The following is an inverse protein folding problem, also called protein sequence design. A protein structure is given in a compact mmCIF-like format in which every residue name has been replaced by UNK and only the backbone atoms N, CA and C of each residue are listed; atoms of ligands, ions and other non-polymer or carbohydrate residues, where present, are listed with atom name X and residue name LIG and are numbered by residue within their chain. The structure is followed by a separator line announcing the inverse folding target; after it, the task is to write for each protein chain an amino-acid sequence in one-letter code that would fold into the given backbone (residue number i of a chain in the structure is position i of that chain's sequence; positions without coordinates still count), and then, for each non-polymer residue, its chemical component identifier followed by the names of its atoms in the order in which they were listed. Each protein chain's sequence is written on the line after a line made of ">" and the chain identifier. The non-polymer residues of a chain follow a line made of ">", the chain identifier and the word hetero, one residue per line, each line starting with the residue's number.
data_IF_640277887824
#
_entry.id   IF_640277887824
#
_cell.length_a   1.000
_cell.length_b   1.000
_cell.length_c   1.000
_cell.angle_alpha   90.00
_cell.angle_beta   90.00
_cell.angle_gamma   90.00
#
_symmetry.space_group_name_H-M   'P 1'
#
loop_
_entity.id
_entity.type
_entity.pdbx_description
1 polymer ?
#
# COMPACT_ATOMS: atom_id res chain seq x y z
N UNK A 1 -2.42 -71.13 14.05
CA UNK A 1 -3.75 -69.94 13.94
C UNK A 1 -3.24 -69.02 14.47
N UNK A 2 -1.93 -68.23 13.93
CA UNK A 2 -1.34 -66.87 14.83
C UNK A 2 -2.28 -65.69 14.30
N UNK A 3 -2.84 -65.08 15.01
CA UNK A 3 -4.03 -63.60 15.22
C UNK A 3 -2.61 -62.92 15.18
N UNK A 4 -1.86 -61.95 14.07
CA UNK A 4 -1.44 -60.64 14.04
C UNK A 4 -2.51 -59.99 15.03
N UNK A 5 -1.52 -59.60 15.94
CA UNK A 5 -2.08 -58.65 16.37
C UNK A 5 -1.70 -57.09 15.97
N UNK A 6 -3.05 -56.32 15.37
CA UNK A 6 -2.67 -55.42 14.86
C UNK A 6 -1.91 -54.28 16.00
N UNK A 7 -0.87 -53.68 15.78
CA UNK A 7 -0.04 -52.75 16.46
C UNK A 7 -1.06 -51.60 16.54
N UNK A 8 -1.99 -51.17 17.12
CA UNK A 8 -2.79 -50.14 17.45
C UNK A 8 -1.89 -49.22 18.05
N UNK A 9 -1.62 -47.70 17.20
CA UNK A 9 -0.90 -46.87 18.05
C UNK A 9 -1.06 -46.67 19.00
N UNK A 10 -0.61 -46.59 20.33
CA UNK A 10 -1.20 -45.85 21.81
C UNK A 10 -1.16 -44.47 21.39
N UNK A 11 -1.14 -43.75 20.64
CA UNK A 11 -0.80 -42.44 20.53
C UNK A 11 -2.00 -42.00 20.02
N UNK A 12 -2.78 -41.15 20.26
CA UNK A 12 -3.64 -40.03 19.56
C UNK A 12 -3.12 -38.46 19.52
N UNK A 13 -3.87 -37.80 18.14
CA UNK A 13 -3.28 -36.28 18.44
C UNK A 13 -4.43 -35.78 19.16
N UNK A 14 -3.34 -35.05 20.06
CA UNK A 14 -4.49 -34.29 21.73
C UNK A 14 -5.38 -32.99 21.03
N UNK A 15 -5.34 -32.41 19.49
CA UNK A 15 -6.24 -31.75 19.17
C UNK A 15 -6.50 -32.98 17.22
N UNK A 16 -7.72 -31.89 17.30
CA UNK A 16 -7.97 -32.47 15.20
C UNK A 16 -6.80 -31.48 15.29
N UNK A 17 -5.97 -31.80 14.08
CA UNK A 17 -5.41 -31.24 13.09
C UNK A 17 -5.56 -31.81 11.65
N UNK A 18 -5.33 -30.60 10.99
CA UNK A 18 -5.80 -30.59 10.11
C UNK A 18 -4.53 -30.81 8.77
N UNK A 19 -4.59 -31.86 7.72
CA UNK A 19 -3.68 -31.88 6.76
C UNK A 19 -3.61 -31.05 5.52
N UNK A 20 -4.27 -29.57 5.50
CA UNK A 20 -4.04 -28.74 4.63
C UNK A 20 -2.81 -27.52 5.57
N UNK A 21 -2.33 -27.11 5.01
CA UNK A 21 -1.56 -25.77 5.42
C UNK A 21 -2.59 -25.19 6.10
N UNK A 22 -2.01 -24.28 7.31
CA UNK A 22 -2.56 -22.99 7.23
C UNK A 22 -3.32 -22.02 7.28
N UNK A 23 -4.59 -21.90 7.05
CA UNK A 23 -4.69 -20.47 5.92
C UNK A 23 -4.31 -19.36 6.62
N UNK A 24 -3.47 -18.37 5.37
CA UNK A 24 -2.93 -17.22 6.00
C UNK A 24 -3.44 -16.22 7.30
N UNK A 25 -3.76 -15.83 8.05
CA UNK A 25 -4.18 -14.91 9.11
C UNK A 25 -4.57 -13.98 7.93
N UNK A 26 -5.93 -13.42 9.20
CA UNK A 26 -7.20 -12.51 8.44
C UNK A 26 -6.50 -11.16 8.84
N UNK A 27 -6.82 -9.91 7.92
CA UNK A 27 -6.09 -8.57 8.40
C UNK A 27 -7.43 -8.03 8.61
N UNK A 28 -8.03 -7.57 9.91
CA UNK A 28 -8.89 -7.02 10.11
C UNK A 28 -9.07 -5.51 10.35
N UNK A 29 -9.86 -5.22 9.07
CA UNK A 29 -9.79 -3.56 8.87
C UNK A 29 -10.83 -3.14 10.09
N UNK A 30 -10.63 -2.75 11.25
CA UNK A 30 -11.86 -2.00 12.14
C UNK A 30 -12.83 -0.82 11.34
N UNK A 31 -14.06 -0.82 11.33
CA UNK A 31 -15.03 0.17 10.85
C UNK A 31 -14.84 0.98 12.21
N UNK A 32 -13.98 1.24 13.19
CA UNK A 32 -13.77 2.06 14.06
C UNK A 32 -13.05 3.36 13.84
N UNK A 33 -14.36 4.59 13.58
CA UNK A 33 -13.64 5.59 13.37
C UNK A 33 -13.85 6.16 14.78
N UNK A 34 -12.89 6.67 14.78
CA UNK A 34 -12.60 7.95 16.04
C UNK A 34 -13.95 9.00 16.26
N UNK A 35 -14.87 9.47 16.95
CA UNK A 35 -15.94 9.94 16.93
C UNK A 35 -15.86 11.41 16.42
N UNK A 36 -16.56 11.56 15.73
CA UNK A 36 -15.60 13.19 14.83
C UNK A 36 -14.98 13.26 13.51
N UNK A 37 -15.83 14.47 12.77
CA UNK A 37 -14.95 14.76 11.47
C UNK A 37 -13.92 14.87 11.11
N UNK A 38 -13.17 14.89 12.23
CA UNK A 38 -10.94 14.51 12.22
C UNK A 38 -10.89 13.21 11.76
N UNK A 39 -11.34 12.21 12.21
CA UNK A 39 -11.25 10.66 12.20
C UNK A 39 -10.86 10.64 10.68
N UNK A 40 -11.65 10.96 9.37
CA UNK A 40 -11.44 10.61 8.35
C UNK A 40 -10.65 11.42 7.84
N UNK A 41 -9.66 12.51 8.02
CA UNK A 41 -8.95 12.97 7.25
C UNK A 41 -7.94 13.05 7.30
N UNK A 42 -7.15 13.15 6.08
CA UNK A 42 -5.38 12.56 5.87
C UNK A 42 -4.93 14.16 5.30
N UNK A 43 -3.84 13.96 5.51
CA UNK A 43 -2.97 15.64 5.01
C UNK A 43 -2.10 15.06 4.43
N UNK A 44 -1.47 15.96 3.10
CA UNK A 44 0.16 15.26 2.54
C UNK A 44 1.27 15.45 3.42
N UNK A 45 2.34 13.81 3.29
CA UNK A 45 3.00 13.65 3.84
C UNK A 45 4.45 14.16 3.21
N UNK A 46 5.20 15.20 3.92
CA UNK A 46 6.49 14.92 2.88
C UNK A 46 7.61 14.31 3.49
N UNK A 47 7.78 12.89 4.27
CA UNK A 47 8.27 11.79 4.23
C UNK A 47 8.56 11.34 3.33
N UNK A 48 7.89 10.65 2.15
CA UNK A 48 7.89 10.11 0.85
C UNK A 48 8.50 10.89 -0.03
N UNK A 49 8.61 12.20 -0.33
CA UNK A 49 8.65 13.27 -1.01
C UNK A 49 10.00 12.86 -2.04
N UNK A 50 11.10 12.46 -1.40
CA UNK A 50 12.74 11.79 -1.79
C UNK A 50 12.33 10.63 -2.83
N UNK A 51 12.09 9.92 -1.98
CA UNK A 51 11.87 8.24 -2.22
C UNK A 51 10.72 8.34 -3.52
N UNK A 52 10.13 9.59 -3.82
CA UNK A 52 8.97 9.59 -4.70
C UNK A 52 10.00 10.23 -5.61
N UNK A 53 11.08 10.84 -5.57
CA UNK A 53 11.83 11.80 -6.69
C UNK A 53 11.44 13.27 -7.07
N UNK A 54 10.16 13.47 -6.12
CA UNK A 54 9.41 15.06 -5.86
C UNK A 54 10.30 16.35 -5.07
N UNK A 55 9.85 16.97 -5.90
CA UNK A 55 10.45 18.04 -4.69
C UNK A 55 9.61 19.01 -3.26
N UNK A 56 9.77 19.33 -2.36
CA UNK A 56 8.46 19.79 -1.16
C UNK A 56 7.70 20.35 -2.05
N UNK A 57 8.02 21.40 -3.36
CA UNK A 57 7.39 21.98 -3.78
C UNK A 57 6.34 21.28 -4.46
N UNK A 58 7.10 20.12 -5.74
CA UNK A 58 6.15 19.78 -6.78
C UNK A 58 5.11 18.83 -5.65
N UNK A 59 5.25 18.47 -4.46
CA UNK A 59 3.94 18.10 -3.51
C UNK A 59 3.15 18.52 -3.08
N UNK A 60 3.56 19.92 -2.56
CA UNK A 60 2.62 21.51 -2.22
C UNK A 60 1.55 21.22 -3.73
N UNK A 61 2.17 21.87 -5.13
CA UNK A 61 1.48 22.05 -6.48
C UNK A 61 0.33 20.67 -6.11
N UNK A 62 1.19 19.84 -6.11
CA UNK A 62 -0.03 18.69 -6.67
C UNK A 62 -1.18 18.61 -5.36
N UNK A 63 -1.00 18.36 -4.21
CA UNK A 63 -1.82 18.37 -2.95
C UNK A 63 -2.47 19.75 -2.47
N UNK A 64 -2.22 20.79 -3.53
CA UNK A 64 -2.29 22.35 -2.61
C UNK A 64 -1.92 22.34 -1.81
N UNK A 65 -1.44 21.79 -0.60
CA UNK A 65 -1.37 21.40 1.14
C UNK A 65 -2.24 21.51 1.63
N UNK A 66 -3.56 21.12 1.08
CA UNK A 66 -5.21 20.82 1.87
C UNK A 66 -5.14 19.43 2.47
N UNK A 67 -5.54 19.39 3.34
CA UNK A 67 -6.30 18.22 4.09
C UNK A 67 -7.67 17.78 3.10
N UNK A 68 -7.68 16.07 2.89
CA UNK A 68 -8.86 15.60 2.45
C UNK A 68 -9.56 14.88 3.19
N UNK A 69 -10.89 14.86 3.50
CA UNK A 69 -11.47 15.02 4.54
C UNK A 69 -12.83 13.41 3.66
N UNK A 70 -12.57 12.04 3.99
CA UNK A 70 -13.20 11.36 3.69
C UNK A 70 -14.89 11.94 3.98
N UNK A 71 -15.98 11.81 2.95
CA UNK A 71 -16.98 11.81 3.07
C UNK A 71 -18.06 10.56 2.76
N UNK A 72 -18.53 10.52 4.43
CA UNK A 72 -19.85 9.42 4.47
C UNK A 72 -20.77 9.02 3.10
N UNK A 73 -20.46 8.33 2.26
CA UNK A 73 -21.11 7.98 1.27
C UNK A 73 -22.18 6.71 1.67
N UNK A 74 -21.69 6.20 2.91
CA UNK A 74 -22.99 5.06 3.08
C UNK A 74 -24.61 5.45 3.40
N UNK A 75 -24.67 6.59 3.90
CA UNK A 75 -25.99 6.86 4.23
C UNK A 75 -26.83 7.55 3.03
N UNK A 76 -27.71 6.87 2.27
CA UNK A 76 -28.25 7.02 0.98
C UNK A 76 -27.54 6.64 -0.03
N UNK A 77 -26.61 5.60 0.01
CA UNK A 77 -25.68 4.86 -1.34
C UNK A 77 -26.79 3.36 -1.50
N UNK A 78 -27.01 3.57 -2.71
CA UNK A 78 -27.69 2.49 -3.19
C UNK A 78 -26.69 1.43 -4.38
N UNK A 79 -27.26 0.17 -4.35
CA UNK A 79 -26.49 -0.35 -5.89
C UNK A 79 -25.86 0.12 -6.76
N UNK A 80 -26.70 1.05 -7.29
CA UNK A 80 -26.61 1.59 -8.78
C UNK A 80 -25.77 2.53 -8.44
N UNK A 81 -25.18 3.17 -7.27
CA UNK A 81 -23.64 4.25 -6.84
C UNK A 81 -22.70 3.64 -7.86
N UNK A 82 -22.50 2.00 -7.37
CA UNK A 82 -21.34 1.20 -7.86
C UNK A 82 -21.24 1.88 -9.24
N UNK A 83 -21.86 2.03 -10.04
CA UNK A 83 -21.75 2.05 -11.52
C UNK A 83 -21.00 3.74 -11.48
N UNK A 84 -21.11 4.99 -10.55
CA UNK A 84 -20.61 5.83 -10.94
C UNK A 84 -19.25 5.81 -10.31
N UNK A 85 -18.86 6.62 -11.12
CA UNK A 85 -17.51 7.70 -10.13
C UNK A 85 -17.34 7.92 -9.01
N UNK A 86 -16.54 8.02 -7.95
CA UNK A 86 -16.37 8.96 -7.14
C UNK A 86 -15.52 9.11 -6.44
N UNK A 87 -15.45 11.20 -6.30
CA UNK A 87 -14.32 11.21 -5.90
C UNK A 87 -13.77 10.65 -4.54
N UNK A 88 -12.13 10.74 -4.40
CA UNK A 88 -11.62 9.71 -3.09
C UNK A 88 -10.57 11.13 -2.72
N UNK A 89 -10.20 11.90 -3.91
CA UNK A 89 -9.01 12.98 -3.61
C UNK A 89 -9.89 14.08 -4.35
N UNK A 90 -9.64 15.06 -3.97
CA UNK A 90 -10.08 16.61 -4.78
C UNK A 90 -10.27 16.71 -5.99
N UNK A 91 -8.82 15.86 -6.59
CA UNK A 91 -8.53 15.43 -7.59
C UNK A 91 -8.55 14.01 -8.47
N UNK A 92 -8.82 13.37 -7.53
CA UNK A 92 -8.27 11.59 -7.66
C UNK A 92 -9.82 11.27 -7.40
N UNK A 93 -10.67 10.36 -8.66
CA UNK A 93 -11.80 9.87 -8.92
C UNK A 93 -11.06 8.35 -9.28
N UNK A 94 -12.45 7.57 -8.97
CA UNK A 94 -12.51 6.48 -8.72
C UNK A 94 -13.87 5.90 -9.23
N UNK A 95 -13.70 4.92 -10.47
CA UNK A 95 -15.04 4.41 -11.15
C UNK A 95 -15.05 3.18 -11.92
N UNK A 96 -15.75 2.73 -12.31
CA UNK A 96 -15.62 1.48 -13.39
C UNK A 96 -15.58 1.99 -15.05
N UNK A 97 -15.01 1.44 -16.12
CA UNK A 97 -14.25 1.49 -17.10
C UNK A 97 -15.44 2.32 -17.87
N UNK A 98 -16.95 1.56 -18.08
CA UNK A 98 -18.07 2.43 -18.30
C UNK A 98 -18.08 4.09 -18.43
N UNK A 99 -17.36 4.87 -17.49
CA UNK A 99 -17.51 6.50 -17.02
C UNK A 99 -16.43 6.77 -17.51
N UNK A 100 -15.38 6.31 -18.25
CA UNK A 100 -14.13 6.52 -18.78
C UNK A 100 -15.02 6.35 -20.01
N UNK A 101 -15.89 6.07 -21.04
CA UNK A 101 -16.28 6.09 -22.16
C UNK A 101 -17.44 7.04 -22.40
N UNK A 102 -17.92 7.85 -20.72
CA UNK A 102 -19.26 8.77 -21.12
C UNK A 102 -18.32 10.46 -21.37
N UNK A 103 -18.63 10.79 -22.06
CA UNK A 103 -18.03 12.00 -22.83
C UNK A 103 -18.81 13.29 -22.48
N UNK A 104 -19.84 13.16 -21.80
CA UNK A 104 -20.32 14.21 -21.42
C UNK A 104 -20.07 14.49 -19.64
N UNK A 105 -20.18 13.39 -19.37
CA UNK A 105 -19.30 13.30 -17.59
C UNK A 105 -18.12 13.66 -17.93
N UNK A 106 -17.57 13.64 -18.21
CA UNK A 106 -15.63 13.56 -18.57
C UNK A 106 -15.59 14.78 -18.85
N UNK A 107 -16.57 15.72 -20.19
CA UNK A 107 -16.14 17.00 -19.75
C UNK A 107 -16.54 17.81 -19.14
N UNK A 108 -17.88 17.66 -18.25
CA UNK A 108 -18.53 17.97 -17.08
C UNK A 108 -17.61 18.08 -16.02
N UNK A 109 -17.31 17.25 -15.45
CA UNK A 109 -16.19 17.28 -14.49
C UNK A 109 -14.71 17.66 -14.78
N UNK A 110 -14.69 17.65 -15.76
CA UNK A 110 -13.02 18.50 -16.46
C UNK A 110 -12.11 16.88 -16.01
N UNK A 111 -12.10 15.85 -16.71
CA UNK A 111 -11.29 15.12 -16.42
C UNK A 111 -10.20 15.36 -17.20
N UNK A 112 -8.65 15.36 -17.12
CA UNK A 112 -7.79 15.33 -17.59
C UNK A 112 -6.76 14.26 -17.90
N UNK A 113 -6.91 13.36 -17.13
CA UNK A 113 -6.38 12.20 -17.14
C UNK A 113 -6.83 10.61 -17.11
N UNK A 114 -7.14 9.86 -17.68
CA UNK A 114 -7.76 8.78 -17.40
C UNK A 114 -6.74 7.36 -17.07
N UNK A 115 -6.27 6.74 -16.38
CA UNK A 115 -5.79 5.36 -15.90
C UNK A 115 -6.45 4.12 -16.04
N UNK A 116 -6.33 3.61 -16.96
CA UNK A 116 -7.22 1.86 -17.25
C UNK A 116 -6.26 0.96 -16.49
N UNK A 117 -6.80 0.55 -15.17
CA UNK A 117 -6.12 -0.89 -14.87
C UNK A 117 -6.86 -1.78 -15.22
N UNK A 118 -6.86 -2.80 -15.91
CA UNK A 118 -7.05 -4.31 -16.64
C UNK A 118 -5.71 -5.52 -16.41
N UNK A 119 -6.73 -6.48 -16.63
CA UNK A 119 -6.49 -7.53 -16.50
C UNK A 119 -5.59 -7.64 -18.09
N UNK A 120 -4.49 -7.80 -18.25
CA UNK A 120 -3.51 -8.14 -19.13
C UNK A 120 -4.15 -9.31 -20.42
N UNK A 121 -4.93 -9.97 -19.85
CA UNK A 121 -5.69 -10.87 -21.28
C UNK A 121 -6.68 -10.25 -21.97
N UNK A 122 -6.99 -9.12 -21.22
CA UNK A 122 -8.44 -8.69 -21.71
C UNK A 122 -7.72 -7.75 -23.02
N UNK A 123 -6.78 -7.21 -22.53
CA UNK A 123 -6.48 -5.90 -23.20
C UNK A 123 -6.53 -5.82 -24.70
N UNK A 124 -5.74 -6.75 -25.34
CA UNK A 124 -6.10 -6.38 -26.87
C UNK A 124 -7.77 -6.33 -27.25
N UNK A 125 -8.99 -6.48 -26.13
CA UNK A 125 -10.29 -6.83 -26.90
C UNK A 125 -10.83 -4.90 -26.84
N UNK A 126 -10.25 -4.59 -25.86
CA UNK A 126 -11.53 -3.18 -25.55
C UNK A 126 -10.52 -1.95 -25.89
N UNK A 127 -9.36 -1.70 -26.68
CA UNK A 127 -8.84 -0.82 -26.95
C UNK A 127 -9.64 0.57 -27.35
N UNK A 128 -10.67 0.44 -28.25
CA UNK A 128 -10.86 1.26 -29.37
C UNK A 128 -12.00 2.69 -28.85
N UNK A 129 -12.48 2.32 -27.69
CA UNK A 129 -13.37 3.50 -26.90
C UNK A 129 -12.94 4.21 -26.19
N UNK A 130 -12.09 3.80 -25.61
CA UNK A 130 -11.63 5.06 -24.45
C UNK A 130 -10.68 6.00 -25.23
N UNK A 131 -10.05 5.85 -25.95
CA UNK A 131 -9.14 6.74 -26.77
C UNK A 131 -9.69 7.35 -28.01
N UNK A 132 -11.10 7.03 -28.50
CA UNK A 132 -11.49 7.73 -28.73
C UNK A 132 -12.13 9.27 -27.84
N UNK A 133 -13.01 8.85 -27.53
CA UNK A 133 -13.83 9.61 -26.42
C UNK A 133 -12.39 10.63 -25.33
N UNK A 134 -11.14 10.38 -25.40
CA UNK A 134 -10.46 10.78 -24.62
C UNK A 134 -9.55 11.38 -25.70
N UNK A 135 -9.26 10.76 -26.98
CA UNK A 135 -8.91 12.41 -28.04
C UNK A 135 -9.70 13.29 -28.42
N UNK A 136 -11.29 13.01 -28.55
CA UNK A 136 -11.75 14.27 -29.04
C UNK A 136 -12.10 15.60 -27.44
N UNK A 137 -11.44 14.87 -26.38
CA UNK A 137 -11.87 15.59 -25.26
C UNK A 137 -9.85 16.08 -24.63
N UNK A 138 -8.78 15.90 -25.37
CA UNK A 138 -7.99 16.32 -24.74
C UNK A 138 -7.90 15.66 -23.72
N UNK A 139 -7.93 14.20 -23.67
CA UNK A 139 -7.71 13.84 -22.10
C UNK A 139 -6.34 12.83 -22.23
N UNK A 140 -5.59 12.76 -21.60
CA UNK A 140 -4.39 12.10 -21.53
C UNK A 140 -4.94 10.40 -21.30
N UNK A 141 -4.74 9.20 -21.58
CA UNK A 141 -4.94 8.20 -21.65
C UNK A 141 -3.41 7.03 -21.03
N UNK A 142 -3.53 6.37 -19.89
CA UNK A 142 -2.64 5.59 -19.19
C UNK A 142 -3.18 4.06 -19.72
N UNK A 143 -2.63 3.40 -19.85
CA UNK A 143 -2.93 1.98 -19.64
C UNK A 143 -2.05 1.02 -18.34
N UNK A 144 -2.56 0.34 -17.85
CA UNK A 144 -1.72 -0.65 -16.63
C UNK A 144 -2.56 -1.97 -16.78
N UNK A 145 -1.66 -2.83 -17.35
CA UNK A 145 -1.81 -4.01 -17.75
C UNK A 145 -0.88 -4.89 -16.70
N UNK A 146 -1.72 -5.62 -16.03
CA UNK A 146 -1.87 -6.45 -15.39
C UNK A 146 -2.24 -8.37 -15.12
N UNK A 147 -1.08 -8.82 -14.98
CA UNK A 147 -1.39 -10.24 -14.69
C UNK A 147 -2.89 -10.93 -13.49
N UNK A 148 -2.03 -10.14 -12.53
CA UNK A 148 -1.81 -10.81 -10.92
C UNK A 148 -1.51 -9.25 -9.75
N UNK A 149 -1.82 -9.57 -8.88
CA UNK A 149 -1.20 -8.50 -7.69
C UNK A 149 0.32 -8.35 -7.99
N UNK A 150 0.50 -9.68 -8.07
CA UNK A 150 2.08 -9.63 -7.53
C UNK A 150 2.98 -8.62 -8.81
N UNK A 151 1.83 -8.51 -10.31
CA UNK A 151 2.82 -7.46 -10.66
C UNK A 151 1.95 -5.90 -10.90
N UNK A 152 0.81 -5.97 -9.88
CA UNK A 152 -0.24 -4.67 -9.86
C UNK A 152 1.04 -3.94 -9.08
N UNK A 153 1.64 -4.53 -7.66
CA UNK A 153 2.40 -4.18 -6.68
C UNK A 153 3.55 -3.36 -7.21
N UNK A 154 4.34 -3.93 -8.55
CA UNK A 154 5.08 -3.16 -9.22
C UNK A 154 4.81 -2.60 -10.25
N UNK A 155 3.88 -2.50 -10.56
CA UNK A 155 3.01 -0.96 -11.44
C UNK A 155 2.93 0.32 -10.20
N UNK A 156 2.85 0.12 -9.39
CA UNK A 156 2.58 1.55 -8.07
C UNK A 156 3.27 2.44 -8.58
N UNK A 157 4.41 2.42 -8.28
CA UNK A 157 5.80 3.07 -8.73
C UNK A 157 5.38 4.38 -9.31
N UNK A 158 5.15 3.51 -10.98
CA UNK A 158 5.10 3.97 -12.18
C UNK A 158 3.25 4.34 -12.34
N UNK A 159 2.99 4.28 -11.77
CA UNK A 159 1.55 4.96 -11.65
C UNK A 159 1.10 6.15 -11.49
N UNK A 160 1.89 6.08 -9.71
CA UNK A 160 2.19 7.66 -8.96
C UNK A 160 2.55 8.16 -9.80
N UNK A 161 4.04 8.00 -10.46
CA UNK A 161 4.80 8.98 -11.10
C UNK A 161 3.86 9.46 -12.56
N UNK A 162 3.15 9.25 -13.29
CA UNK A 162 2.88 8.85 -13.84
C UNK A 162 1.64 10.05 -13.20
N UNK A 163 0.82 10.20 -12.38
CA UNK A 163 -0.07 10.66 -11.73
C UNK A 163 0.70 11.94 -11.68
N UNK A 164 1.76 12.25 -10.62
CA UNK A 164 2.15 13.37 -10.51
C UNK A 164 2.71 13.89 -11.43
N UNK A 165 3.26 13.51 -12.59
CA UNK A 165 3.91 14.02 -14.01
C UNK A 165 2.65 15.24 -13.87
N UNK A 166 1.62 14.21 -14.63
CA UNK A 166 0.50 14.64 -15.42
C UNK A 166 0.27 16.00 -14.12
N UNK A 167 -0.34 15.75 -13.67
CA UNK A 167 -0.53 17.47 -12.47
C UNK A 167 0.35 18.32 -12.76
N UNK A 168 1.32 17.99 -12.23
CA UNK A 168 2.53 19.12 -12.70
C UNK A 168 2.63 19.48 -13.88
N UNK A 169 2.51 18.75 -14.93
CA UNK A 169 2.48 19.63 -16.33
C UNK A 169 1.28 20.44 -16.34
N UNK A 170 0.35 20.07 -16.18
CA UNK A 170 -1.24 20.61 -15.98
C UNK A 170 -1.04 21.98 -15.43
N UNK A 171 -0.47 21.88 -14.00
CA UNK A 171 0.15 23.04 -13.30
C UNK A 171 1.04 24.13 -14.36
N UNK A 172 2.21 23.59 -14.77
CA UNK A 172 3.16 24.14 -15.52
C UNK A 172 2.36 24.94 -16.36
N UNK A 173 1.66 24.51 -17.57
CA UNK A 173 1.44 25.04 -18.80
C UNK A 173 0.83 26.26 -18.36
N UNK A 174 0.04 26.06 -17.16
CA UNK A 174 -1.30 27.06 -17.29
C UNK A 174 -0.26 28.47 -16.12
N UNK A 175 1.11 27.89 -15.84
CA UNK A 175 1.50 28.63 -15.24
C UNK A 175 2.86 29.74 -15.77
N UNK A 176 2.66 31.30 -15.53
CA UNK A 176 3.40 32.35 -16.34
C UNK A 176 4.54 32.44 -15.30
N UNK A 177 5.89 32.43 -16.31
CA UNK A 177 7.20 32.52 -15.77
C UNK A 177 7.30 33.95 -14.95
N UNK A 178 7.53 34.47 -14.20
CA UNK A 178 8.17 35.61 -13.01
C UNK A 178 9.27 35.22 -13.16
N UNK A 179 10.25 37.14 -13.42
CA UNK A 179 11.74 37.22 -13.34
C UNK A 179 12.26 36.81 -11.57
N UNK A 180 11.51 36.16 -10.96
CA UNK A 180 11.87 35.70 -9.72
C UNK A 180 11.84 34.62 -9.02
N UNK A 181 11.74 33.66 -9.89
CA UNK A 181 11.31 32.56 -9.91
C UNK A 181 10.09 31.72 -9.70
N UNK A 182 9.52 32.70 -8.88
CA UNK A 182 7.75 32.52 -8.60
C UNK A 182 7.23 32.35 -9.85
N UNK A 183 6.20 31.21 -9.95
CA UNK A 183 5.02 31.32 -11.13
C UNK A 183 4.13 31.72 -10.28
N UNK A 184 3.45 32.69 -11.42
CA UNK A 184 1.93 33.23 -11.22
C UNK A 184 0.99 32.54 -11.59
N UNK A 185 -0.67 32.11 -11.03
CA UNK A 185 -0.95 31.70 -11.40
C UNK A 185 -2.33 32.34 -11.51
N UNK A 186 -3.38 32.87 -12.45
CA UNK A 186 -4.17 33.43 -12.35
C UNK A 186 -5.32 32.72 -11.49
N UNK A 187 -5.44 32.85 -10.78
CA UNK A 187 -6.38 32.12 -9.30
C UNK A 187 -8.07 31.95 -10.55
N UNK A 188 -8.12 32.51 -10.92
CA UNK A 188 -9.69 32.99 -11.32
C UNK A 188 -10.00 31.91 -12.72
N UNK A 189 -8.98 31.52 -13.48
CA UNK A 189 -8.73 31.04 -14.70
C UNK A 189 -8.41 29.24 -13.85
N UNK A 190 -7.61 29.27 -12.81
CA UNK A 190 -6.89 27.83 -12.86
C UNK A 190 -8.02 26.83 -13.03
N UNK A 191 -7.25 25.86 -14.23
CA UNK A 191 -7.91 24.24 -13.93
C UNK A 191 -6.84 23.45 -13.03
N UNK A 192 -7.19 22.92 -12.07
CA UNK A 192 -6.23 21.83 -11.64
C UNK A 192 -6.35 20.26 -12.60
N UNK A 193 -5.41 19.71 -13.08
CA UNK A 193 -5.81 18.29 -13.08
C UNK A 193 -6.71 17.54 -12.32
N UNK A 194 -7.28 16.92 -12.90
CA UNK A 194 -7.85 15.66 -12.42
C UNK A 194 -7.99 14.38 -13.25
N UNK A 195 -7.23 13.57 -12.65
CA UNK A 195 -7.32 11.90 -12.96
C UNK A 195 -8.49 10.61 -12.74
N UNK A 196 -9.21 10.21 -13.31
CA UNK A 196 -9.70 8.96 -13.19
C UNK A 196 -9.09 7.96 -13.13
N UNK A 197 -9.43 7.18 -12.26
CA UNK A 197 -8.65 5.55 -11.95
C UNK A 197 -10.15 4.44 -12.59
N UNK A 198 -9.84 3.79 -13.23
CA UNK A 198 -10.68 2.68 -13.77
C UNK A 198 -9.72 1.65 -13.22
N UNK A 199 -10.95 0.12 -13.97
CA UNK A 199 -10.70 -0.86 -13.93
C UNK A 199 -12.61 -1.60 -14.40
N UNK A 200 -12.89 -2.70 -14.69
CA UNK A 200 -13.74 -2.86 -15.05
C UNK A 200 -14.99 -2.82 -14.55
N UNK A 201 -14.92 -3.22 -13.37
CA UNK A 201 -15.80 -2.77 -12.10
C UNK A 201 -15.72 -1.45 -11.78
N UNK A 202 -14.73 -0.93 -11.73
CA UNK A 202 -14.41 0.06 -10.38
C UNK A 202 -14.31 -0.30 -9.01
N UNK A 203 -13.38 -1.36 -8.73
CA UNK A 203 -14.06 -1.90 -7.16
C UNK A 203 -12.52 -2.77 -6.40
N UNK A 204 -11.98 -3.28 -7.71
CA UNK A 204 -10.91 -3.80 -6.76
C UNK A 204 -9.46 -3.13 -7.32
N UNK A 205 -9.21 -3.51 -8.38
CA UNK A 205 -7.55 -3.43 -8.92
C UNK A 205 -7.40 -2.12 -8.82
N UNK A 206 -8.33 -0.67 -9.53
CA UNK A 206 -7.77 0.20 -9.50
C UNK A 206 -8.17 0.94 -8.40
N UNK A 207 -9.09 0.58 -7.27
CA UNK A 207 -9.00 0.87 -5.88
C UNK A 207 -8.05 0.45 -4.87
N UNK A 208 -6.81 -0.54 -5.74
CA UNK A 208 -5.63 -0.62 -5.06
C UNK A 208 -4.48 0.24 -5.40
N UNK A 209 -5.27 0.73 -6.79
CA UNK A 209 -3.82 1.97 -7.18
C UNK A 209 -4.24 3.13 -6.16
N UNK A 210 -5.34 3.58 -6.23
CA UNK A 210 -6.21 4.58 -5.65
C UNK A 210 -5.48 4.54 -3.93
N UNK A 211 -5.55 3.08 -3.14
CA UNK A 211 -4.81 3.25 -1.93
C UNK A 211 -3.41 3.44 -2.05
N UNK A 212 -2.48 2.41 -2.90
CA UNK A 212 -1.41 3.10 -3.38
C UNK A 212 -0.84 4.19 -2.89
N UNK A 213 -1.70 5.31 -4.05
CA UNK A 213 -1.44 6.80 -4.12
C UNK A 213 -1.73 7.14 -3.05
N UNK A 214 -2.48 7.01 -2.06
CA UNK A 214 -2.49 7.46 -1.16
C UNK A 214 -2.01 7.62 0.09
N UNK A 215 -1.16 6.30 0.28
CA UNK A 215 -0.03 5.61 0.81
C UNK A 215 1.47 6.21 0.86
N UNK A 216 1.44 6.34 -0.49
CA UNK A 216 2.56 7.18 -0.83
C UNK A 216 3.01 8.62 -1.11
N UNK A 217 1.75 9.56 -1.36
CA UNK A 217 1.33 10.57 -1.09
C UNK A 217 1.23 11.56 -0.08
N UNK A 218 0.08 10.68 1.12
CA UNK A 218 -0.30 11.39 2.61
C UNK A 218 0.51 10.52 3.83
N UNK A 219 1.37 9.55 3.25
CA UNK A 219 2.43 8.89 4.42
C UNK A 219 1.27 7.81 5.27
N UNK A 220 0.34 7.35 4.79
CA UNK A 220 -0.64 6.26 5.38
C UNK A 220 -0.45 5.03 5.39
N UNK A 221 -1.07 4.69 6.36
CA UNK A 221 -0.81 2.80 6.50
C UNK A 221 -1.90 2.31 5.67
N UNK A 222 -1.79 0.97 5.75
CA UNK A 222 -2.77 0.05 4.79
C UNK A 222 -4.04 0.52 5.56
N UNK A 223 -3.74 -0.05 6.18
CA UNK A 223 -5.66 -0.11 6.99
C UNK A 223 -6.18 1.64 7.03
N UNK A 224 -6.13 2.30 7.50
CA UNK A 224 -6.36 3.75 7.54
C UNK A 224 -6.48 4.22 5.86
N UNK A 225 -5.71 4.10 5.17
CA UNK A 225 -6.33 4.15 3.45
C UNK A 225 -7.31 3.18 3.44
N UNK A 226 -7.34 2.23 3.39
CA UNK A 226 -8.22 1.24 3.33
C UNK A 226 -9.64 1.92 3.54
N UNK A 227 -9.57 2.12 5.20
CA UNK A 227 -11.15 2.70 5.34
C UNK A 227 -11.11 3.94 4.89
N UNK A 228 -10.15 4.87 4.55
CA UNK A 228 -10.41 6.12 3.97
C UNK A 228 -10.99 5.96 2.35
N UNK A 229 -10.96 4.89 1.84
CA UNK A 229 -11.69 4.53 0.52
C UNK A 229 -12.78 3.92 0.71
N UNK A 230 -12.81 3.10 1.69
CA UNK A 230 -14.25 2.56 2.23
C UNK A 230 -15.35 3.13 2.12
N UNK A 231 -14.95 4.48 3.19
CA UNK A 231 -16.03 5.51 3.19
C UNK A 231 -16.52 6.09 2.11
N UNK A 232 -15.72 6.66 1.34
CA UNK A 232 -15.94 7.16 0.03
C UNK A 232 -16.75 6.47 -1.14
N UNK A 233 -16.14 5.30 -1.28
CA UNK A 233 -17.07 4.02 -2.14
C UNK A 233 -16.94 2.94 -1.31
N UNK A 234 -18.16 2.94 -0.62
CA UNK A 234 -18.79 2.01 -0.31
C UNK A 234 -18.92 0.71 -0.84
N UNK A 235 -18.57 0.99 -2.19
CA UNK A 235 -18.31 -0.60 -3.12
C UNK A 235 -16.92 -1.29 -3.39
N UNK A 236 -15.84 -0.43 -3.18
CA UNK A 236 -14.66 -0.90 -3.24
C UNK A 236 -14.52 -2.34 -2.61
N UNK A 237 -13.94 -2.74 -3.30
CA UNK A 237 -13.76 -4.35 -2.79
C UNK A 237 -12.14 -4.78 -2.75
N UNK A 238 -11.69 -4.93 -1.18
CA UNK A 238 -10.73 -4.92 -0.61
C UNK A 238 -10.41 -6.23 -0.02
N UNK A 239 -10.00 -7.76 -0.89
CA UNK A 239 -9.82 -8.85 -0.31
C UNK A 239 -8.77 -8.88 0.39
N UNK A 240 -8.76 -10.26 0.58
CA UNK A 240 -7.49 -11.08 1.48
C UNK A 240 -6.07 -10.73 0.89
N UNK A 241 -5.98 -10.65 -0.12
CA UNK A 241 -4.94 -10.90 -1.25
C UNK A 241 -4.55 -9.45 -1.65
N UNK A 242 -5.93 -8.86 -2.06
CA UNK A 242 -5.16 -6.74 -1.90
C UNK A 242 -4.72 -6.23 -0.59
N UNK A 243 -5.33 -6.76 0.57
CA UNK A 243 -4.58 -5.84 1.62
C UNK A 243 -3.31 -6.51 2.05
N UNK A 244 -3.01 -7.77 2.13
CA UNK A 244 -1.58 -8.36 2.02
C UNK A 244 -0.74 -7.61 0.51
N UNK A 245 -1.23 -7.70 -0.66
CA UNK A 245 -0.24 -6.92 -1.36
C UNK A 245 -0.47 -5.24 -0.86
N UNK A 246 -1.33 -4.46 -0.60
CA UNK A 246 -0.92 -3.97 -0.20
C UNK A 246 0.14 -3.07 0.94
N UNK A 247 -0.49 -4.16 2.17
CA UNK A 247 0.63 -4.24 3.40
C UNK A 247 2.29 -4.49 3.18
N UNK A 248 2.65 -5.57 1.79
CA UNK A 248 3.72 -5.43 1.37
C UNK A 248 4.34 -4.23 1.10
N UNK A 249 3.67 -3.48 -0.11
CA UNK A 249 4.00 -2.00 -0.39
C UNK A 249 4.12 -1.45 0.62
N UNK A 250 3.43 -1.21 1.83
CA UNK A 250 4.10 -0.20 3.22
C UNK A 250 4.96 -0.65 3.28
N UNK A 251 5.57 -1.64 3.61
CA UNK A 251 6.52 -2.26 3.58
C UNK A 251 7.60 -1.45 2.94
N UNK A 252 7.44 -1.69 1.51
CA UNK A 252 8.47 -0.74 0.24
C UNK A 252 8.27 0.32 0.91
N UNK A 253 7.76 1.05 0.74
CA UNK A 253 7.53 2.26 1.30
C UNK A 253 8.35 3.05 2.63
N UNK A 254 7.79 2.42 3.63
CA UNK A 254 8.80 2.39 4.89
C UNK A 254 10.57 2.38 5.12
N UNK A 255 10.92 1.07 4.09
CA UNK A 255 12.10 0.84 3.38
C UNK A 255 12.85 2.03 2.84
N UNK A 256 11.80 2.28 2.03
CA UNK A 256 12.29 3.45 0.94
C UNK A 256 13.21 4.80 1.22
N UNK A 257 12.10 5.15 2.54
CA UNK A 257 12.21 6.09 3.90
C UNK A 257 13.31 6.16 4.01
N UNK A 258 13.19 4.74 4.68
CA UNK A 258 14.77 4.98 6.13
C UNK A 258 15.82 4.75 5.12
N UNK A 259 15.89 4.64 3.99
CA UNK A 259 16.51 4.51 2.94
C UNK A 259 17.36 6.03 2.70
N UNK A 260 16.15 6.65 2.23
CA UNK A 260 16.28 7.95 1.97
C UNK A 260 17.01 9.30 3.03
N UNK A 261 16.54 8.71 4.30
CA UNK A 261 17.07 9.37 5.44
C UNK A 261 18.13 9.17 5.89
N UNK A 262 18.53 7.74 5.75
CA UNK A 262 20.23 7.72 6.07
C UNK A 262 21.26 8.03 5.15
N UNK A 263 20.77 8.09 3.39
CA UNK A 263 21.79 9.08 2.59
C UNK A 263 21.77 10.01 3.04
N UNK A 264 20.67 11.09 3.35
CA UNK A 264 20.82 12.47 4.06
C UNK A 264 21.83 12.84 5.58
N UNK A 265 21.53 11.87 6.02
CA UNK A 265 22.64 12.00 7.49
C UNK A 265 23.66 10.98 6.78
N UNK A 266 23.92 10.57 6.17
CA UNK A 266 25.30 10.42 5.51
C UNK A 266 26.27 11.75 5.54
N UNK A 267 27.32 12.29 6.39
CA UNK A 267 28.04 13.18 5.91
C UNK A 267 28.73 13.37 4.46
N UNK A 268 28.65 14.13 3.56
CA UNK A 268 29.55 14.22 2.67
C UNK A 268 30.74 14.61 2.85
N UNK A 269 31.76 13.39 3.10
CA UNK A 269 32.89 13.39 2.98
C UNK A 269 34.39 14.27 2.87
N UNK A 270 33.88 15.46 3.07
CA UNK A 270 34.81 16.49 3.03
C UNK A 270 36.02 16.19 4.02
N UNK A 271 36.94 15.87 3.28
CA UNK A 271 38.13 16.09 3.84
C UNK A 271 38.45 16.55 5.39
N UNK A 272 38.11 15.62 6.32
CA UNK A 272 38.54 15.52 7.66
C UNK A 272 38.92 13.94 8.34
N UNK A 273 39.87 13.44 8.53
CA UNK A 273 40.53 12.56 9.30
C UNK A 273 39.99 11.19 9.57
N UNK A 274 40.30 9.81 8.25
CA UNK A 274 40.04 8.95 8.68
C UNK A 274 40.03 8.31 10.63
N UNK A 275 38.72 7.93 10.42
CA UNK A 275 38.16 7.48 12.06
C UNK A 275 38.37 5.81 11.21
N UNK A 276 39.20 4.92 11.39
CA UNK A 276 39.61 3.30 11.64
C UNK A 276 38.68 2.89 13.08
N UNK A 277 37.97 2.16 12.16
CA UNK A 277 36.73 1.53 13.46
C UNK A 277 35.51 0.88 12.89
N UNK A 278 35.63 0.65 10.85
CA UNK A 278 33.76 -0.22 10.71
C UNK A 278 34.52 -1.72 10.64
N UNK A 279 34.91 -2.00 11.26
CA UNK A 279 35.27 -3.50 10.65
C UNK A 279 34.43 -4.54 11.88
N UNK A 280 33.58 -5.28 10.55
CA UNK A 280 32.51 -6.43 11.63
C UNK A 280 33.22 -7.13 12.70
N UNK A 281 32.72 -6.71 13.77
CA UNK A 281 33.30 -7.37 14.99
C UNK A 281 33.31 -8.34 14.73
N UNK A 282 34.73 -9.45 14.44
CA UNK A 282 35.14 -10.74 14.62
C UNK A 282 34.43 -11.28 16.08
N UNK A 283 33.92 -12.84 15.60
CA UNK A 283 33.70 -13.49 16.81
C UNK A 283 34.35 -13.97 17.76
N UNK A 284 35.68 -12.95 17.46
CA UNK A 284 37.03 -13.29 18.17
C UNK A 284 36.47 -12.45 19.64
N UNK A 285 36.19 -11.42 19.40
CA UNK A 285 35.27 -10.01 20.06
C UNK A 285 34.55 -10.29 21.07
N UNK A 286 33.72 -11.92 21.37
CA UNK A 286 33.09 -11.93 22.27
C UNK A 286 33.39 -13.10 23.36
N UNK A 287 34.67 -12.81 23.23
CA UNK A 287 34.98 -13.99 24.55
C UNK A 287 35.84 -12.67 25.23
N UNK A 288 35.12 -12.36 26.31
CA UNK A 288 36.52 -11.52 27.23
C UNK A 288 37.13 -12.44 27.85
N UNK A 289 38.45 -12.46 28.32
CA UNK A 289 39.41 -13.38 28.70
C UNK A 289 38.81 -13.54 30.61
N UNK A 290 38.04 -12.51 30.65
CA UNK A 290 38.12 -12.14 32.09
C UNK A 290 36.39 -13.15 32.76
N UNK A 291 35.94 -14.01 31.86
CA UNK A 291 34.75 -14.68 32.18
C UNK A 291 35.53 -15.98 32.04
N UNK A 292 36.88 -16.16 32.43
CA UNK A 292 37.23 -18.01 32.60
C UNK A 292 37.23 -18.12 34.60
N UNK A 293 36.25 -17.65 34.86
CA UNK A 293 35.45 -17.88 36.43
C UNK A 293 34.85 -18.80 36.50
N UNK A 294 35.59 -20.31 36.58
CA UNK A 294 35.00 -21.51 36.95
C UNK A 294 33.80 -21.62 37.75
N UNK A 295 32.47 -21.69 36.07
CA UNK A 295 31.15 -21.89 36.17
C UNK A 295 30.77 -23.15 35.27
N UNK A 296 30.32 -24.25 36.13
CA UNK A 296 29.83 -25.43 35.54
C UNK A 296 29.29 -25.22 34.06
N UNK A 297 29.42 -26.09 32.97
CA UNK A 297 28.73 -26.20 31.65
C UNK A 297 27.29 -26.44 31.67
N UNK A 298 26.60 -25.44 32.97
CA UNK A 298 25.47 -25.72 32.69
C UNK A 298 24.82 -24.23 31.88
N UNK A 299 25.16 -23.24 32.09
CA UNK A 299 24.94 -21.78 31.82
C UNK A 299 24.30 -21.60 30.39
N UNK A 300 25.19 -22.37 29.39
CA UNK A 300 24.30 -22.62 28.27
C UNK A 300 23.29 -23.96 27.76
N UNK A 301 22.98 -24.32 28.85
CA UNK A 301 21.64 -25.20 28.97
C UNK A 301 20.83 -24.53 29.34
N UNK A 302 20.95 -23.57 30.63
CA UNK A 302 19.83 -23.28 31.07
C UNK A 302 19.20 -21.82 29.97
N UNK A 303 20.10 -21.47 28.70
CA UNK A 303 19.05 -20.73 28.19
C UNK A 303 18.49 -21.60 27.03
N UNK A 304 18.71 -22.59 27.20
CA UNK A 304 17.94 -23.27 26.08
C UNK A 304 16.34 -24.42 26.55
N UNK A 305 16.62 -24.33 28.00
CA UNK A 305 15.82 -24.52 29.05
C UNK A 305 14.49 -23.50 28.70
N UNK A 306 15.09 -22.27 29.18
CA UNK A 306 13.67 -21.13 28.77
C UNK A 306 12.89 -21.24 28.01
N UNK A 307 13.41 -21.58 26.70
CA UNK A 307 12.91 -21.55 25.30
C UNK A 307 11.67 -22.58 25.29
N UNK A 308 11.81 -23.45 26.34
CA UNK A 308 10.67 -24.81 26.53
C UNK A 308 9.50 -24.40 27.50
N UNK A 309 9.74 -23.91 28.70
CA UNK A 309 9.21 -23.40 29.87
C UNK A 309 7.77 -22.97 29.67
N UNK A 310 7.62 -22.73 28.59
CA UNK A 310 5.80 -22.24 27.92
C UNK A 310 5.38 -23.73 27.25
N UNK A 311 5.81 -24.74 26.80
CA UNK A 311 5.51 -25.65 25.82
C UNK A 311 4.43 -27.23 26.89
N UNK A 312 4.13 -26.64 28.14
CA UNK A 312 3.59 -27.67 28.49
C UNK A 312 2.23 -27.00 28.85
N UNK A 313 1.61 -26.53 28.06
CA UNK A 313 0.50 -26.69 27.58
C UNK A 313 -0.13 -26.95 26.12
N UNK A 314 0.69 -27.55 25.53
CA UNK A 314 0.76 -28.48 24.11
C UNK A 314 1.25 -29.45 24.35
N UNK A 315 0.43 -31.07 24.37
CA UNK A 315 0.87 -31.74 23.69
C UNK A 315 0.70 -32.36 22.37
N UNK A 316 1.29 -32.59 21.44
CA UNK A 316 0.41 -32.41 19.79
C UNK A 316 0.25 -33.89 20.16
N UNK A 317 0.43 -34.50 20.69
CA UNK A 317 0.24 -36.20 20.90
C UNK A 317 -0.15 -36.87 22.30
N UNK A 318 -1.44 -37.15 22.09
CA UNK A 318 -1.22 -38.01 24.10
C UNK A 318 -1.43 -39.16 23.92
N UNK A 319 -1.40 -40.22 25.23
CA UNK A 319 -1.42 -41.79 25.04
C UNK A 319 -3.04 -41.80 25.15
N UNK A 320 -3.11 -42.77 24.65
CA UNK A 320 -4.84 -43.47 24.88
C UNK A 320 -5.93 -43.44 26.00
N UNK A 321 -4.58 -43.95 26.81
CA UNK A 321 -4.96 -43.79 28.46
C UNK A 321 -4.87 -42.59 29.26
N UNK A 322 -4.33 -41.37 28.75
CA UNK A 322 -4.21 -40.53 29.66
C UNK A 322 -5.18 -39.49 28.91
N UNK A 323 -6.62 -39.41 28.17
CA UNK A 323 -7.70 -39.08 27.57
C UNK A 323 -8.84 -38.96 29.04
N UNK A 324 -9.27 -38.17 29.39
CA UNK A 324 -10.91 -38.11 30.31
C UNK A 324 -11.67 -38.28 29.49
#
# INVERSE_FOLDING_TARGET
>A
METSKEHLSDTIAAAPYSHRPPSPPYIPIPMTYPKGPAAATIVPSFDNVDAMRLTSEDLRIITRNKSQTATDRSVGWSYESRRKAQTILDFLYLGPLSVARDEAWLAKEGITMVIVTRHARVAQARLMSVDKVAQKLGILVEYLDVLDNAQLIRGFPEVVAKINGHLLNVYRSQATPVQEGQMIIDSDNFKSGKVLLVCETGNDRSAFVAAAYIMNMYGKDMVSTVQFISIQRFSANFDEDGKRMLQAYEDILNAQRSVSSATRDVPRAGHFGVPSGGGKRGIESTFDEDDMQVGDGYATFTTDRERYHDRGRFAPFVDRDSAP
#
